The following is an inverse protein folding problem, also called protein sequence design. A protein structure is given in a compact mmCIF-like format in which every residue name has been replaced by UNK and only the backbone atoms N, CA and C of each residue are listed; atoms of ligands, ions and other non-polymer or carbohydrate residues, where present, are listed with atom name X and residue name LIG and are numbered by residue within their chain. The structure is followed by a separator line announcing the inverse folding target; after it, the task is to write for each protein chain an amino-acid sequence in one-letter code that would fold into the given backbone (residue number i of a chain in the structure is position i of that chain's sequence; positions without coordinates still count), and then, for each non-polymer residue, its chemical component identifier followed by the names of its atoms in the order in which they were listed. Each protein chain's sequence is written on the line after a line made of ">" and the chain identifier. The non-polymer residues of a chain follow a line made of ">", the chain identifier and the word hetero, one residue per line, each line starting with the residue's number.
data_IF_867493983186
#
_entry.id   IF_867493983186
#
_cell.length_a   1.000
_cell.length_b   1.000
_cell.length_c   1.000
_cell.angle_alpha   90.00
_cell.angle_beta   90.00
_cell.angle_gamma   90.00
#
_symmetry.space_group_name_H-M   'P 1'
#
loop_
_entity.id
_entity.type
_entity.pdbx_description
1 polymer ?
#
# COMPACT_ATOMS: atom_id res chain seq x y z
N UNK A 1 -5.11 8.90 -11.09
CA UNK A 1 -5.60 7.90 -9.97
C UNK A 1 -4.64 7.34 -9.96
N UNK A 2 -4.33 6.46 -8.45
CA UNK A 2 -3.99 5.63 -8.31
C UNK A 2 -4.57 4.15 -7.14
N UNK A 3 -3.84 3.01 -6.95
CA UNK A 3 -4.41 1.97 -6.39
C UNK A 3 -4.47 3.09 -4.75
N UNK A 4 -3.40 3.97 -4.11
CA UNK A 4 -3.61 4.12 -2.64
C UNK A 4 -4.36 5.33 -2.56
N UNK A 5 -4.45 6.49 -3.70
CA UNK A 5 -5.50 7.21 -3.47
C UNK A 5 -6.67 6.78 -3.58
N UNK A 6 -7.57 5.96 -5.11
CA UNK A 6 -8.56 5.48 -4.31
C UNK A 6 -8.78 4.85 -3.04
N UNK A 7 -7.90 3.72 -2.55
CA UNK A 7 -8.42 3.53 -1.31
C UNK A 7 -8.60 4.47 -0.26
N UNK A 8 -7.43 5.44 -0.49
CA UNK A 8 -7.62 6.97 0.84
C UNK A 8 -9.21 7.25 0.59
N UNK A 9 -9.71 7.71 -0.61
CA UNK A 9 -10.98 8.40 -0.76
C UNK A 9 -12.30 6.95 -0.46
N UNK A 10 -11.66 5.90 -0.67
CA UNK A 10 -12.97 4.77 -0.02
C UNK A 10 -12.73 4.94 1.35
N UNK A 11 -12.03 5.44 2.31
CA UNK A 11 -11.84 5.62 3.21
C UNK A 11 -12.41 6.86 3.87
N UNK A 12 -12.10 7.47 3.47
CA UNK A 12 -12.96 9.04 3.46
C UNK A 12 -12.82 10.15 2.62
N UNK A 13 -13.89 10.93 1.91
CA UNK A 13 -13.24 11.61 1.01
C UNK A 13 -12.85 13.29 1.19
N UNK A 14 -13.52 13.25 2.23
CA UNK A 14 -12.84 14.57 2.98
C UNK A 14 -11.31 14.51 3.38
N UNK A 15 -11.11 13.62 3.69
CA UNK A 15 -9.57 13.36 4.68
C UNK A 15 -8.12 13.66 3.30
N UNK A 16 -8.96 12.29 2.26
CA UNK A 16 -8.47 12.32 0.90
C UNK A 16 -8.18 13.59 -0.01
N UNK A 17 -9.25 14.24 -0.12
CA UNK A 17 -8.86 15.81 -0.88
C UNK A 17 -8.33 16.59 -0.32
N UNK A 18 -8.07 16.65 1.30
CA UNK A 18 -7.70 17.49 2.00
C UNK A 18 -5.97 16.69 1.87
N UNK A 19 -5.53 15.89 1.95
CA UNK A 19 -4.41 15.32 1.73
C UNK A 19 -4.01 15.61 0.34
N UNK A 20 -4.90 15.28 -0.50
CA UNK A 20 -4.15 15.41 -1.64
C UNK A 20 -3.84 17.03 -2.09
N UNK A 21 -4.59 17.83 -1.84
CA UNK A 21 -4.34 19.51 -1.55
C UNK A 21 -3.29 19.86 -0.23
N UNK A 22 -2.50 18.88 -0.24
CA UNK A 22 -1.69 19.56 0.88
C UNK A 22 -1.97 20.03 1.91
N UNK A 23 -3.61 20.29 2.50
CA UNK A 23 -4.07 20.95 3.52
C UNK A 23 -3.85 20.72 4.53
N UNK A 24 -4.06 19.04 4.78
CA UNK A 24 -4.31 18.13 6.08
C UNK A 24 -3.18 16.96 5.91
N UNK A 25 -2.22 16.58 6.97
CA UNK A 25 -1.56 15.28 6.74
C UNK A 25 -1.68 14.38 7.93
N UNK A 26 -1.65 13.26 8.28
CA UNK A 26 -2.20 12.56 9.28
C UNK A 26 -0.66 12.48 10.40
N UNK A 27 -1.33 12.53 11.60
CA UNK A 27 -0.32 13.05 12.69
C UNK A 27 0.18 11.38 13.06
N UNK A 28 -0.12 10.13 12.30
CA UNK A 28 0.50 8.92 12.52
C UNK A 28 1.82 8.62 11.76
N UNK A 29 2.71 8.22 12.87
CA UNK A 29 3.89 7.79 13.30
C UNK A 29 4.31 7.66 11.76
N UNK A 30 4.79 8.01 10.83
CA UNK A 30 5.49 7.16 9.27
C UNK A 30 6.40 6.57 9.45
N UNK A 31 6.55 5.89 10.65
CA UNK A 31 7.50 4.73 10.81
C UNK A 31 7.11 3.36 9.69
N UNK A 32 5.98 2.80 10.06
CA UNK A 32 5.99 1.81 9.34
C UNK A 32 5.96 1.62 8.10
N UNK A 33 5.59 2.95 7.37
CA UNK A 33 5.28 3.48 5.99
C UNK A 33 6.95 3.31 5.54
N UNK A 34 8.09 4.21 6.25
CA UNK A 34 9.49 4.19 6.44
C UNK A 34 10.40 2.79 6.17
N UNK A 35 10.07 1.86 7.11
CA UNK A 35 10.27 0.68 7.16
C UNK A 35 9.50 -0.37 5.37
N UNK A 36 9.09 0.32 5.08
CA UNK A 36 8.15 -0.60 3.81
C UNK A 36 9.27 -0.13 2.76
N UNK A 37 9.28 1.34 2.66
CA UNK A 37 9.98 1.64 1.62
C UNK A 37 11.37 1.44 1.91
N UNK A 38 11.95 1.35 2.61
CA UNK A 38 13.53 1.19 3.42
C UNK A 38 13.83 -0.75 2.49
N UNK A 39 12.84 -1.24 2.71
CA UNK A 39 13.02 -2.54 2.23
C UNK A 39 12.82 -2.60 0.73
N UNK A 40 11.47 -2.45 0.09
CA UNK A 40 11.73 -1.61 -1.18
C UNK A 40 12.77 -0.82 -1.91
N UNK A 41 13.18 0.25 -1.21
CA UNK A 41 14.56 1.10 -2.29
C UNK A 41 15.83 0.06 -2.03
N UNK A 42 16.07 -1.25 -0.80
CA UNK A 42 16.84 -2.03 -1.34
C UNK A 42 16.96 -2.88 -2.18
N UNK A 43 15.82 -3.75 -2.56
CA UNK A 43 15.65 -4.26 -4.17
C UNK A 43 15.20 -3.32 -5.09
N UNK A 44 15.33 -2.38 -5.15
CA UNK A 44 14.89 -1.93 -6.18
C UNK A 44 16.60 -1.54 -7.00
N UNK A 45 16.89 -0.84 -6.38
CA UNK A 45 18.79 -0.48 -6.41
C UNK A 45 19.53 -0.21 -5.04
N UNK A 46 20.57 -0.58 -5.52
CA UNK A 46 22.11 0.15 -4.51
C UNK A 46 22.26 1.90 -4.43
N UNK A 47 21.88 2.26 -5.14
CA UNK A 47 21.30 3.86 -5.72
C UNK A 47 20.26 4.41 -5.18
N UNK A 48 19.01 3.81 -5.00
CA UNK A 48 17.71 4.17 -4.77
C UNK A 48 18.11 3.78 -3.26
N UNK A 49 18.39 2.66 -2.59
CA UNK A 49 18.72 2.19 -1.09
C UNK A 49 19.78 3.55 -0.26
N UNK A 50 20.23 4.19 -1.36
CA UNK A 50 21.41 5.14 -0.44
C UNK A 50 20.62 6.39 -0.72
N UNK A 51 20.28 6.59 -1.56
CA UNK A 51 19.11 8.23 -1.33
C UNK A 51 18.51 8.27 -0.38
N UNK A 52 17.50 6.88 -0.33
CA UNK A 52 16.81 6.87 0.56
C UNK A 52 17.24 6.92 2.32
N UNK A 53 18.02 6.00 2.55
CA UNK A 53 19.25 6.38 3.89
C UNK A 53 19.70 7.88 3.65
N UNK A 54 20.20 8.43 3.04
CA UNK A 54 20.27 10.27 2.83
C UNK A 54 19.26 10.86 3.32
N UNK A 55 18.00 10.66 2.56
CA UNK A 55 16.91 11.68 2.76
C UNK A 55 16.41 11.45 4.12
N UNK A 56 16.41 10.01 4.62
CA UNK A 56 15.46 9.54 6.20
C UNK A 56 16.30 9.59 6.81
N UNK A 57 17.80 9.70 7.36
CA UNK A 57 18.39 9.65 7.97
C UNK A 57 18.45 10.31 9.55
N UNK A 58 17.56 11.04 9.94
CA UNK A 58 16.93 11.33 10.80
C UNK A 58 15.79 10.93 11.31
N UNK A 59 15.30 9.80 10.67
CA UNK A 59 14.08 8.94 10.87
C UNK A 59 14.18 7.64 10.93
N UNK A 60 15.88 6.97 10.60
CA UNK A 60 16.64 6.07 10.55
C UNK A 60 17.45 5.66 11.50
N UNK A 61 18.01 7.00 12.25
CA UNK A 61 19.16 7.03 12.40
C UNK A 61 18.75 7.27 13.99
N UNK A 62 19.34 6.79 15.40
CA UNK A 62 19.09 7.62 16.71
C UNK A 62 20.20 8.89 16.59
N UNK A 63 20.04 9.40 17.43
CA UNK A 63 20.25 11.07 17.70
C UNK A 63 21.92 10.44 17.97
N UNK A 64 22.86 11.26 17.59
CA UNK A 64 24.31 11.19 17.69
C UNK A 64 24.69 10.91 19.68
N UNK A 65 24.98 10.83 20.23
CA UNK A 65 25.69 10.65 21.98
C UNK A 65 27.18 10.73 21.66
N UNK A 66 27.89 11.09 22.60
CA UNK A 66 29.29 10.91 22.59
C UNK A 66 30.03 10.02 22.65
N UNK A 67 29.21 8.66 23.02
CA UNK A 67 29.42 7.23 23.00
C UNK A 67 29.27 6.97 21.37
N UNK A 68 28.30 7.37 20.84
CA UNK A 68 27.87 7.25 19.53
C UNK A 68 28.13 8.17 18.46
N UNK A 69 29.35 8.60 18.32
CA UNK A 69 29.18 9.93 17.61
C UNK A 69 28.04 10.14 16.03
N UNK A 70 28.04 8.87 15.49
CA UNK A 70 27.01 8.82 14.37
C UNK A 70 25.77 8.48 14.82
N UNK A 71 25.40 8.37 16.09
CA UNK A 71 24.09 7.38 16.39
C UNK A 71 24.12 5.98 15.75
N UNK A 72 23.33 5.07 16.06
CA UNK A 72 22.99 3.61 15.15
C UNK A 72 21.19 3.57 14.36
N UNK A 73 21.51 2.43 13.61
CA UNK A 73 20.41 2.59 13.57
C UNK A 73 18.94 1.83 14.83
N UNK A 74 18.01 2.41 14.10
CA UNK A 74 16.97 2.42 14.97
C UNK A 74 16.34 0.74 15.23
N UNK A 75 15.60 0.39 15.99
CA UNK A 75 15.37 -1.09 16.53
C UNK A 75 13.82 -1.63 14.93
N UNK A 76 13.70 -0.52 14.31
CA UNK A 76 12.08 -0.95 13.81
C UNK A 76 13.07 -1.13 11.98
N UNK A 77 14.15 -0.34 11.93
CA UNK A 77 15.04 -0.40 10.70
C UNK A 77 15.93 -1.92 10.71
N UNK A 78 16.05 -1.99 12.11
CA UNK A 78 17.52 -3.35 12.37
C UNK A 78 16.00 -4.75 11.71
N UNK A 79 15.07 -4.43 12.25
CA UNK A 79 14.07 -5.57 11.68
C UNK A 79 13.98 -5.83 10.46
N UNK A 80 13.88 -4.39 9.55
CA UNK A 80 13.97 -3.86 8.06
C UNK A 80 15.29 -5.27 7.68
N UNK A 81 16.43 -4.68 7.87
CA UNK A 81 17.62 -5.37 7.51
C UNK A 81 17.41 -7.08 7.90
N UNK A 82 16.60 -7.36 9.05
CA UNK A 82 16.44 -9.40 9.03
C UNK A 82 15.20 -9.37 7.79
N UNK A 83 14.71 -8.75 7.17
CA UNK A 83 13.64 -8.72 6.69
C UNK A 83 14.02 -8.72 5.21
N UNK A 84 15.15 -8.18 4.96
CA UNK A 84 16.29 -8.28 3.36
C UNK A 84 16.95 -9.54 3.72
N UNK A 85 17.44 -9.63 4.77
CA UNK A 85 18.44 -10.96 4.80
C UNK A 85 17.79 -11.96 4.82
N UNK A 86 16.30 -12.09 5.34
CA UNK A 86 15.21 -12.93 5.12
C UNK A 86 15.31 -13.88 3.23
N UNK A 87 14.66 -12.40 2.91
CA UNK A 87 14.41 -12.28 1.48
C UNK A 87 15.49 -12.80 0.62
N UNK A 88 16.70 -12.28 0.72
CA UNK A 88 17.91 -12.57 0.28
C UNK A 88 18.47 -13.72 -0.25
N UNK A 89 18.35 -14.60 1.70
CA UNK A 89 18.17 -15.69 1.18
C UNK A 89 17.35 -16.90 0.68
N UNK A 90 16.37 -16.43 0.32
CA UNK A 90 15.70 -17.10 -0.30
C UNK A 90 15.36 -17.55 -1.58
N UNK A 91 15.71 -18.49 -2.23
CA UNK A 91 16.03 -18.73 -3.69
C UNK A 91 14.72 -18.67 -4.39
N UNK A 92 13.35 -18.99 -4.34
CA UNK A 92 11.83 -17.97 -4.93
C UNK A 92 12.01 -17.37 -4.84
N UNK A 93 12.53 -16.14 -4.06
CA UNK A 93 11.98 -14.83 -4.01
C UNK A 93 13.05 -14.66 -5.49
N UNK A 94 14.57 -15.07 -4.71
CA UNK A 94 15.49 -14.56 -6.09
C UNK A 94 15.41 -14.85 -7.37
N UNK A 95 14.41 -16.29 -7.21
CA UNK A 95 14.53 -16.26 -8.89
C UNK A 95 12.82 -15.91 -9.66
N UNK A 96 12.23 -15.52 -8.75
CA UNK A 96 10.66 -14.48 -9.72
C UNK A 96 11.70 -12.84 -9.13
N UNK A 97 11.78 -12.33 -8.14
CA UNK A 97 11.88 -10.85 -7.72
C UNK A 97 12.90 -10.36 -8.85
N UNK A 98 14.04 -11.27 -9.01
CA UNK A 98 15.13 -10.83 -9.05
C UNK A 98 15.71 -10.40 -10.31
N UNK A 99 14.75 -11.20 -11.76
CA UNK A 99 15.29 -10.55 -12.96
C UNK A 99 14.38 -9.67 -13.24
N UNK A 100 13.36 -8.99 -13.19
CA UNK A 100 12.20 -8.60 -13.57
C UNK A 100 13.27 -6.41 -13.18
N UNK A 101 12.61 -6.05 -13.82
CA UNK A 101 12.84 -4.49 -14.69
C UNK A 101 12.19 -3.94 -12.79
N UNK A 102 12.88 -2.78 -12.19
CA UNK A 102 12.30 -2.67 -10.92
C UNK A 102 11.64 -1.10 -10.91
N UNK A 103 10.60 -1.03 -9.96
CA UNK A 103 9.67 0.35 -10.25
C UNK A 103 9.32 1.11 -11.48
N UNK A 104 8.29 -0.10 -12.32
CA UNK A 104 8.30 -0.02 -13.54
C UNK A 104 6.70 1.03 -13.80
N UNK A 105 6.94 2.14 -14.20
CA UNK A 105 5.39 2.93 -14.10
C UNK A 105 4.56 2.49 -15.45
N UNK A 106 3.23 1.89 -15.09
CA UNK A 106 2.18 1.18 -15.59
C UNK A 106 1.44 2.55 -15.99
N UNK A 107 0.73 3.29 -16.87
CA UNK A 107 -0.75 3.77 -17.02
C UNK A 107 -2.06 3.87 -18.27
N UNK A 108 -2.83 3.72 -17.80
CA UNK A 108 -3.86 3.50 -18.77
C UNK A 108 -5.17 4.18 -18.10
N UNK A 109 -6.39 3.16 -18.73
CA UNK A 109 -7.77 3.86 -18.57
C UNK A 109 -8.42 2.83 -17.63
N UNK A 110 -8.96 3.04 -16.89
CA UNK A 110 -10.19 2.06 -16.32
C UNK A 110 -11.46 2.99 -16.25
N UNK A 111 -12.50 2.49 -16.79
CA UNK A 111 -13.48 2.91 -17.02
C UNK A 111 -14.21 4.59 -17.42
N UNK A 112 -12.82 4.55 -18.75
CA UNK A 112 -12.60 5.70 -18.80
C UNK A 112 -11.39 6.81 -18.56
N UNK A 113 -11.14 6.61 -16.90
CA UNK A 113 -10.63 7.49 -16.24
C UNK A 113 -8.76 7.18 -16.28
N UNK A 114 -8.35 8.16 -16.47
CA UNK A 114 -6.77 7.99 -16.46
C UNK A 114 -5.94 7.37 -14.92
N UNK A 115 -5.33 6.29 -14.76
CA UNK A 115 -5.16 5.85 -13.79
C UNK A 115 -3.66 5.47 -14.10
N UNK A 116 -2.72 5.36 -12.88
CA UNK A 116 -1.19 5.02 -13.01
C UNK A 116 -0.97 4.06 -11.64
N UNK A 117 -0.05 3.34 -11.76
CA UNK A 117 0.82 2.28 -11.05
C UNK A 117 2.44 2.31 -11.26
N UNK A 118 2.76 1.63 -10.12
CA UNK A 118 4.16 1.79 -10.11
C UNK A 118 4.17 0.01 -9.86
N UNK A 119 5.47 -0.62 -10.52
CA UNK A 119 5.08 -1.99 -10.48
C UNK A 119 6.75 -2.32 -9.88
N UNK A 120 7.12 -3.01 -8.90
CA UNK A 120 8.01 -3.28 -8.20
C UNK A 120 9.09 -4.22 -8.71
N UNK A 121 8.61 -5.06 -9.33
CA UNK A 121 9.54 -6.40 -9.84
C UNK A 121 8.75 -6.82 -11.64
N UNK A 122 9.08 -6.16 -12.65
CA UNK A 122 8.15 -6.58 -14.09
C UNK A 122 9.32 -7.51 -14.46
N UNK A 123 8.39 -8.84 -14.90
CA UNK A 123 9.40 -9.85 -15.58
C UNK A 123 8.31 -10.06 -16.77
N UNK A 124 8.32 -9.10 -18.18
CA UNK A 124 7.59 -9.21 -18.92
C UNK A 124 7.68 -10.18 -20.07
N UNK A 125 8.94 -10.67 -20.20
CA UNK A 125 9.38 -11.99 -21.14
C UNK A 125 8.39 -13.14 -20.62
N UNK A 126 8.81 -12.84 -19.08
CA UNK A 126 8.01 -14.39 -18.64
C UNK A 126 6.76 -14.02 -18.44
N UNK A 127 5.79 -13.09 -18.46
CA UNK A 127 4.13 -12.78 -18.50
C UNK A 127 4.06 -12.54 -16.68
N UNK A 128 4.99 -12.48 -16.00
CA UNK A 128 4.34 -12.74 -14.34
C UNK A 128 4.58 -10.54 -14.20
N UNK A 129 4.52 -10.15 -12.54
CA UNK A 129 5.17 -8.82 -12.13
C UNK A 129 4.85 -9.73 -10.60
N UNK A 130 5.90 -9.05 -9.82
CA UNK A 130 6.13 -9.33 -8.35
C UNK A 130 5.98 -7.85 -7.46
N UNK A 131 5.20 -8.08 -6.58
CA UNK A 131 4.76 -6.95 -5.79
C UNK A 131 5.26 -7.37 -4.19
N UNK A 132 6.31 -6.29 -3.83
CA UNK A 132 6.92 -7.06 -2.32
C UNK A 132 5.66 -6.15 -1.46
N UNK A 133 5.41 -7.23 0.12
CA UNK A 133 4.78 -6.64 0.83
C UNK A 133 5.49 -6.81 2.55
N UNK A 134 5.40 -5.61 3.05
CA UNK A 134 5.98 -5.76 4.09
C UNK A 134 4.70 -5.55 5.32
N UNK A 135 4.27 -6.73 6.73
CA UNK A 135 3.92 -6.90 6.93
C UNK A 135 3.59 -7.26 8.36
N UNK A 136 3.40 -6.79 9.56
CA UNK A 136 3.38 -7.37 11.24
C UNK A 136 3.56 -8.79 11.23
N UNK A 137 2.62 -9.41 10.62
CA UNK A 137 2.13 -10.53 10.57
C UNK A 137 1.54 -11.56 9.59
N UNK A 138 2.17 -12.26 8.87
CA UNK A 138 1.38 -12.85 7.79
C UNK A 138 -0.22 -13.70 7.98
N UNK A 139 0.30 -14.10 9.31
CA UNK A 139 -1.03 -15.45 9.75
C UNK A 139 -2.10 -14.21 10.30
N UNK A 140 -1.80 -13.19 11.11
CA UNK A 140 -3.17 -12.39 12.07
C UNK A 140 -4.26 -12.30 11.30
N UNK A 141 -5.04 -12.69 11.40
CA UNK A 141 -6.68 -12.37 11.26
C UNK A 141 -6.73 -10.42 11.33
N UNK A 142 -7.59 -9.81 10.35
CA UNK A 142 -8.17 -8.89 10.72
C UNK A 142 -9.88 -8.90 10.65
N UNK A 143 -10.08 -8.52 11.43
CA UNK A 143 -11.64 -8.67 11.90
C UNK A 143 -12.21 -7.23 11.13
N UNK A 144 -13.21 -7.61 9.95
CA UNK A 144 -14.03 -6.71 9.47
C UNK A 144 -15.19 -6.68 10.28
N UNK A 145 -15.87 -5.85 10.77
CA UNK A 145 -17.15 -5.37 11.20
C UNK A 145 -18.10 -5.11 10.60
N UNK A 146 -18.04 -4.79 9.22
CA UNK A 146 -18.93 -4.83 8.05
C UNK A 146 -19.30 -6.46 7.66
N UNK A 147 -18.39 -7.12 7.58
CA UNK A 147 -18.70 -8.36 7.33
C UNK A 147 -19.00 -9.62 7.89
N UNK A 148 -18.94 -9.04 9.18
CA UNK A 148 -18.27 -9.95 10.42
C UNK A 148 -17.93 -11.22 10.14
N UNK A 149 -16.62 -10.85 9.98
CA UNK A 149 -15.76 -12.13 9.47
C UNK A 149 -14.26 -11.81 9.70
N UNK A 150 -13.47 -12.90 9.39
CA UNK A 150 -11.92 -12.04 9.51
C UNK A 150 -11.29 -12.62 8.22
N UNK A 151 -10.48 -11.51 7.99
CA UNK A 151 -10.42 -11.44 6.80
C UNK A 151 -8.81 -11.65 6.77
N UNK A 152 -8.01 -12.14 5.64
CA UNK A 152 -6.49 -12.21 5.67
C UNK A 152 -6.47 -11.07 5.53
N UNK A 153 -4.55 -10.46 5.30
CA UNK A 153 -4.23 -9.30 5.09
C UNK A 153 -3.88 -8.87 3.78
N UNK A 154 -4.23 -10.01 2.67
CA UNK A 154 -4.53 -9.42 1.44
C UNK A 154 -5.91 -8.74 1.31
N UNK A 155 -6.99 -9.02 1.71
CA UNK A 155 -8.24 -8.82 2.02
C UNK A 155 -8.34 -7.51 2.56
N UNK A 156 -7.84 -7.41 3.83
CA UNK A 156 -8.21 -6.30 4.35
C UNK A 156 -7.33 -4.72 3.68
N UNK A 157 -6.17 -5.06 3.34
CA UNK A 157 -5.53 -4.34 2.39
C UNK A 157 -6.07 -3.30 1.11
N UNK A 158 -6.60 -4.99 0.85
CA UNK A 158 -7.38 -4.59 -0.89
C UNK A 158 -5.76 -5.06 -1.82
N UNK A 159 -5.51 -6.15 -1.36
CA UNK A 159 -4.24 -6.44 -2.65
C UNK A 159 -5.16 -6.89 -3.70
N UNK A 160 -6.16 -7.35 -3.65
CA UNK A 160 -7.02 -8.12 -4.48
C UNK A 160 -7.41 -6.92 -5.99
N UNK A 161 -7.59 -6.10 -5.62
CA UNK A 161 -7.60 -4.75 -5.98
C UNK A 161 -6.43 -4.72 -6.96
N UNK A 162 -5.49 -4.16 -5.85
CA UNK A 162 -4.06 -3.63 -6.73
C UNK A 162 -3.67 -4.47 -7.91
N UNK A 163 -3.64 -5.96 -7.24
CA UNK A 163 -3.13 -6.87 -8.30
C UNK A 163 -3.80 -6.59 -10.04
N UNK A 164 -5.08 -6.61 -9.43
CA UNK A 164 -6.20 -6.48 -10.84
C UNK A 164 -6.09 -5.15 -11.61
N UNK A 165 -5.87 -3.90 -10.76
CA UNK A 165 -5.56 -2.33 -11.46
C UNK A 165 -4.14 -2.78 -12.02
N UNK A 166 -2.83 -3.47 -11.31
CA UNK A 166 -1.49 -3.63 -12.14
C UNK A 166 -1.32 -4.23 -13.60
N UNK A 167 -1.69 -5.72 -12.96
CA UNK A 167 -2.30 -6.30 -14.42
C UNK A 167 -3.02 -6.15 -15.83
N UNK A 168 -4.18 -5.15 -15.79
CA UNK A 168 -5.08 -4.14 -16.52
C UNK A 168 -3.93 -2.87 -17.05
N UNK A 169 -3.46 -2.35 -16.47
CA UNK A 169 -2.38 -1.35 -16.95
C UNK A 169 -1.49 -1.67 -17.56
N UNK A 170 -0.71 -3.16 -17.01
CA UNK A 170 0.72 -3.35 -17.89
C UNK A 170 -0.07 -4.10 -19.18
N UNK A 171 -1.02 -4.85 -19.17
CA UNK A 171 -1.77 -4.93 -20.35
C UNK A 171 -1.56 -3.98 -21.32
N UNK A 172 -2.50 -2.93 -20.94
CA UNK A 172 -2.70 -1.43 -21.72
C UNK A 172 -1.51 -0.73 -22.14
N UNK A 173 -0.02 -0.50 -21.50
CA UNK A 173 1.32 -0.43 -21.60
C UNK A 173 1.73 -0.71 -22.16
N UNK A 174 1.84 -2.42 -22.35
CA UNK A 174 2.96 -3.30 -22.86
C UNK A 174 2.05 -3.97 -24.09
N UNK A 175 0.66 -4.85 -23.86
CA UNK A 175 -0.09 -5.09 -25.25
C UNK A 175 -0.07 -6.49 -24.33
N UNK A 176 0.35 -6.82 -23.12
CA UNK A 176 1.02 -8.18 -22.27
C UNK A 176 0.09 -8.70 -21.63
N UNK A 177 -0.36 -9.86 -20.88
CA UNK A 177 -1.16 -10.00 -19.44
C UNK A 177 0.27 -10.92 -18.73
N UNK A 178 0.56 -10.24 -17.71
CA UNK A 178 1.21 -10.63 -16.64
C UNK A 178 0.62 -11.06 -15.37
N UNK A 179 0.68 -12.48 -14.82
CA UNK A 179 0.34 -13.40 -13.93
C UNK A 179 0.57 -12.36 -12.35
N UNK A 180 0.02 -11.54 -11.73
CA UNK A 180 0.65 -10.95 -10.68
C UNK A 180 0.87 -11.72 -9.21
N UNK A 181 2.08 -11.26 -9.04
CA UNK A 181 2.75 -12.53 -7.78
C UNK A 181 2.76 -11.25 -6.51
N UNK A 182 2.35 -11.80 -5.17
CA UNK A 182 2.97 -11.02 -4.24
C UNK A 182 3.94 -11.78 -3.23
N UNK A 183 4.88 -11.15 -2.88
CA UNK A 183 6.17 -11.60 -1.50
C UNK A 183 5.76 -10.77 -0.69
N UNK A 184 5.19 -11.65 0.32
CA UNK A 184 5.10 -10.74 1.83
C UNK A 184 6.56 -11.81 2.92
N UNK A 185 6.92 -10.40 3.42
CA UNK A 185 7.84 -10.56 4.64
C UNK A 185 7.25 -10.23 5.89
N UNK A 186 7.32 -10.70 6.90
CA UNK A 186 6.99 -10.07 8.30
C UNK A 186 8.19 -9.94 9.15
N UNK A 187 7.38 -8.32 9.79
CA UNK A 187 8.10 -7.80 10.69
C UNK A 187 8.80 -8.57 12.01
N UNK A 188 8.38 -9.68 12.11
CA UNK A 188 8.51 -10.80 13.31
C UNK A 188 10.03 -10.96 13.51
N UNK A 189 10.25 -11.72 14.39
CA UNK A 189 12.26 -12.02 14.77
C UNK A 189 11.93 -13.63 15.02
N UNK A 190 11.91 -14.51 14.31
CA UNK A 190 12.71 -14.33 12.96
C UNK A 190 11.80 -13.87 11.80
N UNK A 191 11.75 -13.31 10.87
CA UNK A 191 11.32 -12.77 9.87
C UNK A 191 10.47 -13.76 9.40
N UNK A 192 8.91 -14.28 9.10
CA UNK A 192 7.85 -14.76 8.44
C UNK A 192 7.72 -14.90 6.54
N UNK A 193 7.77 -15.74 5.78
CA UNK A 193 7.75 -15.40 4.17
C UNK A 193 6.77 -16.28 4.09
N UNK A 194 5.91 -15.46 2.59
CA UNK A 194 5.33 -16.24 2.13
C UNK A 194 5.13 -15.42 -0.07
N UNK A 195 5.05 -16.59 -0.66
CA UNK A 195 5.15 -16.05 -2.29
C UNK A 195 3.40 -16.13 -2.03
N UNK A 196 2.42 -15.86 -2.78
CA UNK A 196 1.32 -15.82 -2.93
C UNK A 196 0.55 -15.56 -4.53
N UNK A 197 0.43 -16.20 -5.12
CA UNK A 197 -0.53 -16.07 -6.65
C UNK A 197 -2.04 -15.93 -6.60
N UNK A 198 -2.41 -15.40 -7.67
CA UNK A 198 -3.65 -15.01 -7.72
C UNK A 198 -4.84 -16.05 -8.81
N UNK A 199 -4.38 -17.07 -8.98
CA UNK A 199 -4.55 -18.24 -10.56
C UNK A 199 -5.61 -19.37 -9.79
N UNK A 200 -6.20 -19.22 -9.02
CA UNK A 200 -7.18 -19.75 -9.01
C UNK A 200 -8.54 -18.81 -9.35
N UNK A 201 -9.74 -19.38 -9.48
CA UNK A 201 -11.04 -18.95 -9.81
C UNK A 201 -11.68 -18.05 -9.10
N UNK A 202 -11.48 -18.29 -8.03
CA UNK A 202 -12.05 -17.46 -6.47
C UNK A 202 -11.12 -16.07 -6.51
N UNK A 203 -9.68 -16.09 -6.78
CA UNK A 203 -9.09 -15.04 -6.72
C UNK A 203 -9.73 -13.98 -8.21
N UNK A 204 -9.67 -14.47 -9.17
CA UNK A 204 -9.26 -14.28 -10.48
C UNK A 204 -11.59 -13.53 -10.22
N UNK A 205 -12.07 -14.23 -9.71
CA UNK A 205 -13.63 -13.75 -9.59
C UNK A 205 -13.32 -12.42 -8.32
N UNK A 206 -12.72 -12.61 -7.70
CA UNK A 206 -12.70 -11.45 -6.62
C UNK A 206 -11.79 -10.45 -7.31
N UNK A 207 -10.62 -10.31 -7.79
CA UNK A 207 -10.10 -9.52 -8.82
C UNK A 207 -11.13 -8.56 -9.71
N UNK A 208 -11.58 -9.45 -10.44
CA UNK A 208 -12.80 -8.48 -11.32
C UNK A 208 -13.98 -7.80 -10.66
N UNK A 209 -14.26 -8.27 -9.67
CA UNK A 209 -15.45 -7.77 -8.63
C UNK A 209 -14.78 -6.26 -7.95
N UNK A 210 -14.11 -6.46 -7.87
CA UNK A 210 -13.07 -5.32 -7.31
C UNK A 210 -12.73 -4.24 -8.01
N UNK A 211 -12.20 -4.75 -9.72
CA UNK A 211 -12.00 -4.00 -10.67
C UNK A 211 -13.76 -3.24 -11.41
N UNK A 212 -14.55 -3.96 -10.84
CA UNK A 212 -16.12 -3.55 -11.54
C UNK A 212 -16.41 -2.40 -10.23
N UNK A 213 -16.28 -2.79 -9.11
CA UNK A 213 -16.51 -1.81 -8.12
C UNK A 213 -15.91 -0.61 -8.31
N UNK A 214 -14.33 -0.52 -8.79
CA UNK A 214 -14.17 0.51 -9.56
C UNK A 214 -14.61 1.32 -10.39
N UNK A 215 -14.96 1.18 -11.60
CA UNK A 215 -15.87 1.34 -12.43
C UNK A 215 -16.77 2.13 -11.70
N UNK A 216 -17.43 1.70 -10.80
CA UNK A 216 -18.11 2.39 -10.60
C UNK A 216 -18.55 3.47 -10.13
N UNK A 217 -17.37 3.64 -8.28
CA UNK A 217 -17.47 4.46 -7.75
C UNK A 217 -16.14 5.39 -8.24
N UNK A 218 -15.25 5.58 -8.91
CA UNK A 218 -14.33 6.35 -9.71
C UNK A 218 -14.13 7.40 -10.18
N UNK A 219 -15.88 7.66 -10.88
CA UNK A 219 -16.90 8.80 -11.42
C UNK A 219 -16.75 9.76 -10.24
N UNK A 220 -17.35 9.25 -9.34
CA UNK A 220 -17.42 10.43 -7.75
C UNK A 220 -16.47 10.96 -7.06
N UNK A 221 -15.18 10.01 -7.66
CA UNK A 221 -13.92 10.93 -6.89
C UNK A 221 -13.15 11.41 -7.81
N UNK A 222 -13.14 11.20 -8.95
CA UNK A 222 -12.94 12.30 -9.80
C UNK A 222 -13.51 13.82 -9.54
N UNK A 223 -14.70 13.80 -10.00
CA UNK A 223 -15.62 14.86 -9.66
C UNK A 223 -15.29 15.89 -8.31
N UNK A 224 -15.28 14.77 -7.31
CA UNK A 224 -14.33 15.23 -5.88
C UNK A 224 -13.51 16.19 -6.41
N UNK A 225 -12.31 15.81 -6.81
CA UNK A 225 -11.16 16.19 -7.12
C UNK A 225 -11.03 17.59 -8.13
N UNK A 226 -11.96 17.33 -9.11
CA UNK A 226 -12.04 19.23 -10.14
C UNK A 226 -12.59 19.94 -9.07
N UNK A 227 -13.86 19.56 -7.73
CA UNK A 227 -13.93 20.50 -7.02
C UNK A 227 -15.76 20.80 -8.04
N UNK A 228 -16.39 19.59 -8.42
CA UNK A 228 -17.34 19.76 -9.42
C UNK A 228 -18.40 19.31 -7.96
N UNK A 229 -18.55 18.30 -7.15
CA UNK A 229 -19.14 17.65 -6.03
C UNK A 229 -18.42 18.03 -4.76
N UNK A 230 -18.80 18.24 -3.85
CA UNK A 230 -18.84 18.18 -2.47
C UNK A 230 -18.15 16.98 -1.51
N UNK A 231 -16.97 16.93 -0.93
CA UNK A 231 -16.12 15.85 -0.13
C UNK A 231 -17.07 14.71 0.90
N UNK A 232 -17.84 13.72 1.16
CA UNK A 232 -18.21 13.80 2.23
C UNK A 232 -17.75 13.10 3.24
N UNK A 233 -17.36 13.67 4.44
CA UNK A 233 -16.70 12.92 5.59
C UNK A 233 -17.41 11.66 6.49
N UNK A 234 -16.27 10.94 6.77
CA UNK A 234 -16.59 9.60 7.26
C UNK A 234 -17.08 9.83 8.80
N UNK A 235 -16.51 11.18 9.35
CA UNK A 235 -17.12 11.55 10.75
C UNK A 235 -16.55 10.74 12.03
N UNK A 236 -15.49 9.94 11.58
CA UNK A 236 -14.77 8.85 12.63
C UNK A 236 -13.29 8.72 12.27
N UNK A 237 -12.52 9.53 10.79
CA UNK A 237 -10.91 9.20 10.95
C UNK A 237 -10.45 10.68 11.79
N UNK A 238 -9.31 10.51 11.93
CA UNK A 238 -8.41 11.61 12.44
C UNK A 238 -8.80 12.96 12.03
N UNK A 239 -8.69 13.35 10.89
CA UNK A 239 -9.38 14.54 9.77
C UNK A 239 -10.86 15.01 10.47
N UNK A 240 -11.47 14.05 10.30
CA UNK A 240 -12.69 14.52 10.84
C UNK A 240 -12.99 14.76 12.25
N UNK A 241 -12.57 13.72 12.76
CA UNK A 241 -12.24 14.45 14.48
C UNK A 241 -11.81 15.79 14.53
N UNK A 242 -10.68 15.75 13.90
CA UNK A 242 -9.60 17.22 14.25
C UNK A 242 -10.62 18.44 13.32
N UNK A 243 -11.83 18.01 12.39
CA UNK A 243 -12.81 19.08 11.98
C UNK A 243 -13.88 19.17 12.94
N UNK A 244 -14.18 18.28 13.96
CA UNK A 244 -15.47 18.49 14.52
C UNK A 244 -16.15 19.61 14.55
N UNK A 245 -17.38 20.27 14.87
CA UNK A 245 -17.79 21.54 15.74
C UNK A 245 -19.15 20.07 16.10
N UNK A 246 -19.43 21.09 17.64
CA UNK A 246 -20.33 20.77 18.43
C UNK A 246 -21.68 21.61 18.16
N UNK A 247 -22.60 21.22 17.60
CA UNK A 247 -23.62 22.02 16.99
C UNK A 247 -24.82 21.62 17.64
N UNK A 248 -25.11 20.49 18.02
CA UNK A 248 -26.53 20.15 19.11
C UNK A 248 -25.58 19.52 20.09
N UNK A 249 -26.68 19.02 20.89
CA UNK A 249 -26.91 17.91 22.24
C UNK A 249 -27.43 16.24 21.45
N UNK A 250 -27.01 15.64 21.55
CA UNK A 250 -27.27 14.09 20.64
C UNK A 250 -27.83 13.34 22.22
N UNK A 251 -28.95 12.45 22.44
CA UNK A 251 -29.80 11.64 23.32
C UNK A 251 -28.66 10.98 23.87
N UNK A 252 -28.78 10.19 25.00
CA UNK A 252 -27.98 9.17 24.82
C UNK A 252 -27.80 7.89 24.73
N UNK A 253 -29.26 7.30 24.40
CA UNK A 253 -30.27 6.56 23.42
C UNK A 253 -29.63 6.31 22.13
N UNK A 254 -29.31 7.93 21.04
CA UNK A 254 -28.96 7.89 19.81
C UNK A 254 -27.80 7.62 19.53
N UNK A 255 -26.63 7.35 21.03
CA UNK A 255 -25.26 6.89 20.76
C UNK A 255 -25.02 5.32 20.41
N UNK A 256 -25.19 5.34 18.70
CA UNK A 256 -24.79 3.72 18.36
C UNK A 256 -22.84 3.57 18.48
N UNK A 257 -22.84 2.33 19.26
CA UNK A 257 -21.43 1.68 19.26
C UNK A 257 -21.17 0.45 18.27
#
# INVERSE_FOLDING_TARGET
>A
MSFSLFKDFQKCEAAALAKLKDNWQPATSPVPLLVGNYVHSYFESTESHTDFLAANSKDIMTKPTKKEPQGHLRSEFKVANNMIQSLQNDEMFRYFYGPGDKEVIVTGKIGGYLWKGKIDSLVLDKGYFCDLKTVDDIHKGHYSTEERRYRSFIQDRGYNLQMALYQDLIRQTFGKICAPLIFAVSKQDPPDKMGIDFDDAEDRFDMQDQLDLVKEMQSRYWKIMNGEIEPVPCGRCEYCRSHTKLSHFVHASEIEV
#
